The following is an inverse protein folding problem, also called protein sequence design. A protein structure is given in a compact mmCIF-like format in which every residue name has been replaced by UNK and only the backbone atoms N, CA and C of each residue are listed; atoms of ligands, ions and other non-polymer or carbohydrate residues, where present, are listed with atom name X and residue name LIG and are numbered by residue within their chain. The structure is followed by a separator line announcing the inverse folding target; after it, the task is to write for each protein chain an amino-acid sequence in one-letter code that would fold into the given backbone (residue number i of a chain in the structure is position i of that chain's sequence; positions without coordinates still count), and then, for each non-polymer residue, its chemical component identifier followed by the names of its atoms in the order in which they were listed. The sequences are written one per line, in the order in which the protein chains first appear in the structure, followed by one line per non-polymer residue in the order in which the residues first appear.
data_IF_326359820895
#
_entry.id   IF_326359820895
#
_cell.length_a   1.000
_cell.length_b   1.000
_cell.length_c   1.000
_cell.angle_alpha   90.00
_cell.angle_beta   90.00
_cell.angle_gamma   90.00
#
_symmetry.space_group_name_H-M   'P 1'
#
loop_
_entity.id
_entity.type
_entity.pdbx_description
1 polymer ?
#
# COMPACT_ATOMS: atom_id res chain seq x y z
N UNK A 1 25.50 -32.60 18.03
CA UNK A 1 24.74 -32.09 17.64
C UNK A 1 25.04 -30.90 17.41
N UNK A 2 25.47 -30.23 15.87
CA UNK A 2 25.67 -29.13 14.93
C UNK A 2 24.43 -28.05 15.09
N UNK A 3 24.71 -27.13 16.47
CA UNK A 3 24.18 -25.68 16.26
C UNK A 3 23.92 -25.11 15.19
N UNK A 4 22.79 -25.22 14.31
CA UNK A 4 22.91 -23.93 12.56
C UNK A 4 22.30 -22.52 13.27
N UNK A 5 23.39 -22.07 13.12
CA UNK A 5 23.45 -20.75 13.23
C UNK A 5 22.21 -20.32 12.35
N UNK A 6 21.53 -20.16 12.73
CA UNK A 6 19.87 -19.24 12.57
C UNK A 6 20.03 -17.75 11.50
N UNK A 7 20.62 -17.97 10.82
CA UNK A 7 20.77 -16.56 10.12
C UNK A 7 19.59 -15.65 9.80
N UNK A 8 20.11 -14.59 10.42
CA UNK A 8 18.92 -12.91 11.37
C UNK A 8 17.98 -13.23 9.62
N UNK A 9 16.38 -13.47 9.69
CA UNK A 9 15.58 -12.99 9.08
C UNK A 9 15.45 -11.78 8.04
N UNK A 10 16.21 -11.11 8.98
CA UNK A 10 16.46 -9.75 8.09
C UNK A 10 17.89 -9.36 7.16
N UNK A 11 18.69 -10.45 7.28
CA UNK A 11 20.14 -10.54 6.92
C UNK A 11 19.63 -11.51 5.38
N UNK A 12 19.17 -12.43 5.90
CA UNK A 12 18.17 -13.06 4.64
C UNK A 12 17.86 -12.50 3.47
N UNK A 13 16.54 -11.73 4.25
CA UNK A 13 16.27 -10.75 2.95
C UNK A 13 16.75 -9.57 2.25
N UNK A 14 18.03 -8.98 2.87
CA UNK A 14 18.91 -8.38 2.71
C UNK A 14 19.52 -8.83 1.33
N UNK A 15 20.43 -10.22 1.98
CA UNK A 15 21.03 -11.11 0.81
C UNK A 15 20.29 -11.41 -0.34
N UNK A 16 18.49 -11.70 -0.17
CA UNK A 16 17.60 -12.08 -1.20
C UNK A 16 17.71 -10.21 -2.60
N UNK A 17 17.46 -9.71 -1.47
CA UNK A 17 17.40 -7.95 -2.45
C UNK A 17 18.85 -7.77 -2.68
N UNK A 18 19.54 -8.11 -2.89
CA UNK A 18 20.98 -7.99 -3.37
C UNK A 18 21.43 -8.78 -4.16
N UNK A 19 20.99 -10.55 -4.22
CA UNK A 19 21.08 -11.02 -5.11
C UNK A 19 19.76 -11.38 -5.94
N UNK A 20 18.85 -10.74 -6.15
CA UNK A 20 18.07 -10.12 -6.93
C UNK A 20 18.37 -9.04 -8.00
N UNK A 21 19.03 -7.77 -7.59
CA UNK A 21 19.43 -6.86 -8.10
C UNK A 21 20.51 -7.25 -8.98
N UNK A 22 21.71 -8.15 -8.24
CA UNK A 22 22.74 -8.54 -9.34
C UNK A 22 22.22 -9.35 -10.05
N UNK A 23 21.46 -9.94 -10.32
CA UNK A 23 20.88 -11.16 -11.29
C UNK A 23 20.05 -10.30 -12.31
N UNK A 24 19.63 -9.14 -12.09
CA UNK A 24 18.63 -7.85 -12.85
C UNK A 24 19.62 -7.57 -13.93
N UNK A 25 21.12 -7.12 -13.16
CA UNK A 25 21.76 -6.38 -13.95
C UNK A 25 22.63 -7.19 -14.26
N UNK A 26 23.23 -8.24 -14.10
CA UNK A 26 24.25 -9.12 -15.03
C UNK A 26 23.36 -10.25 -16.29
N UNK A 27 22.65 -9.78 -16.30
CA UNK A 27 21.56 -10.96 -17.20
C UNK A 27 20.26 -10.08 -18.28
N UNK A 28 21.16 -9.14 -18.92
CA UNK A 28 20.59 -8.42 -20.00
C UNK A 28 20.54 -9.34 -21.53
N UNK A 29 19.21 -9.63 -21.49
CA UNK A 29 18.85 -10.28 -22.88
C UNK A 29 18.93 -11.86 -22.77
N UNK A 30 19.10 -12.85 -21.86
CA UNK A 30 18.03 -13.84 -21.81
C UNK A 30 17.72 -14.04 -21.23
N UNK A 31 16.60 -13.54 -20.94
CA UNK A 31 15.20 -13.24 -19.57
C UNK A 31 14.24 -14.02 -20.98
N UNK A 32 13.54 -14.24 -21.51
CA UNK A 32 12.31 -14.44 -22.48
C UNK A 32 12.14 -15.74 -21.43
N UNK A 33 13.02 -16.70 -21.42
CA UNK A 33 12.55 -18.00 -20.28
C UNK A 33 12.59 -17.88 -18.80
N UNK A 34 13.31 -17.02 -18.52
CA UNK A 34 13.09 -17.19 -16.61
C UNK A 34 12.17 -16.09 -16.29
N UNK A 35 11.81 -14.58 -17.21
CA UNK A 35 10.72 -13.85 -16.91
C UNK A 35 9.54 -14.36 -16.60
N UNK A 36 9.00 -15.14 -17.35
CA UNK A 36 7.73 -16.11 -17.02
C UNK A 36 7.53 -16.83 -15.82
N UNK A 37 8.70 -17.33 -15.02
CA UNK A 37 9.13 -18.39 -13.67
C UNK A 37 8.99 -17.17 -13.02
N UNK A 38 9.76 -16.11 -13.03
CA UNK A 38 9.95 -14.86 -11.98
C UNK A 38 8.74 -14.13 -11.51
N UNK A 39 7.78 -13.98 -12.89
CA UNK A 39 6.44 -13.45 -12.71
C UNK A 39 5.17 -13.87 -12.18
N UNK A 40 5.54 -15.27 -12.47
CA UNK A 40 4.60 -16.43 -11.80
C UNK A 40 5.03 -16.56 -10.41
N UNK A 41 6.08 -16.50 -9.83
CA UNK A 41 6.17 -16.39 -8.35
C UNK A 41 6.12 -15.73 -7.83
N UNK A 42 6.44 -14.38 -8.50
CA UNK A 42 6.06 -13.13 -7.78
C UNK A 42 4.89 -13.01 -7.68
N UNK A 43 3.66 -12.98 -8.76
CA UNK A 43 2.08 -13.05 -8.60
C UNK A 43 1.94 -13.84 -7.46
N UNK A 44 2.19 -15.01 -7.60
CA UNK A 44 1.86 -16.27 -6.70
C UNK A 44 1.89 -15.72 -5.07
N UNK A 45 3.47 -14.78 -4.71
CA UNK A 45 3.70 -14.35 -3.65
C UNK A 45 2.59 -13.06 -3.45
N UNK A 46 2.44 -12.35 -4.09
CA UNK A 46 1.74 -11.06 -3.59
C UNK A 46 0.17 -11.56 -3.74
N UNK A 47 -0.66 -12.55 -4.44
CA UNK A 47 -1.63 -12.82 -4.34
C UNK A 47 -2.11 -13.53 -2.88
N UNK A 48 -1.48 -14.18 -2.42
CA UNK A 48 -1.02 -15.25 -0.69
C UNK A 48 -0.42 -13.83 -0.04
N UNK A 49 0.14 -12.62 -0.67
CA UNK A 49 0.07 -11.97 0.92
C UNK A 49 -1.43 -10.95 0.95
N UNK A 50 -2.10 -10.88 -0.42
CA UNK A 50 -3.30 -10.09 -0.77
C UNK A 50 -4.36 -10.69 0.68
N UNK A 51 -4.32 -12.32 -0.04
CA UNK A 51 -5.40 -13.27 0.56
C UNK A 51 -5.52 -12.87 2.31
N UNK A 52 -4.29 -12.67 2.64
CA UNK A 52 -3.84 -12.89 3.99
C UNK A 52 -4.38 -11.09 4.69
N UNK A 53 -4.09 -10.16 4.33
CA UNK A 53 -4.00 -9.00 4.59
C UNK A 53 -5.36 -8.71 4.87
N UNK A 54 -6.46 -8.33 3.85
CA UNK A 54 -7.88 -7.98 3.68
C UNK A 54 -8.18 -8.87 4.90
N UNK A 55 -8.55 -10.04 5.41
CA UNK A 55 -9.05 -10.32 6.83
C UNK A 55 -7.95 -10.20 7.80
N UNK A 56 -7.06 -10.39 7.82
CA UNK A 56 -6.28 -10.11 9.06
C UNK A 56 -6.53 -8.31 9.63
N UNK A 57 -6.67 -7.78 8.94
CA UNK A 57 -6.90 -5.63 8.76
C UNK A 57 -8.23 -5.76 9.13
N UNK A 58 -9.45 -6.65 8.85
CA UNK A 58 -10.64 -6.37 8.85
C UNK A 58 -10.50 -6.78 10.22
N UNK A 59 -10.18 -7.68 10.65
CA UNK A 59 -10.27 -8.69 12.12
C UNK A 59 -10.09 -7.68 13.21
N UNK A 60 -8.77 -6.78 12.85
CA UNK A 60 -7.77 -6.65 13.79
C UNK A 60 -8.13 -5.19 13.88
N UNK A 61 -8.89 -4.33 12.71
CA UNK A 61 -9.48 -3.05 12.85
C UNK A 61 -10.83 -3.25 14.14
N UNK A 62 -11.80 -4.37 13.90
CA UNK A 62 -12.85 -4.78 14.73
C UNK A 62 -12.76 -4.94 16.16
N UNK A 63 -11.34 -6.13 16.58
CA UNK A 63 -11.15 -5.87 17.95
C UNK A 63 -10.84 -4.85 18.04
N UNK A 64 -9.82 -3.68 17.52
CA UNK A 64 -9.07 -2.44 17.89
C UNK A 64 -10.47 -1.61 18.45
N UNK A 65 -11.50 -1.18 18.05
CA UNK A 65 -12.82 -0.35 17.63
C UNK A 65 -12.89 -0.90 19.25
N UNK A 66 -13.21 -2.11 19.12
CA UNK A 66 -14.19 -2.73 20.38
C UNK A 66 -13.11 -2.57 21.55
N UNK A 67 -12.00 -2.92 21.80
CA UNK A 67 -10.79 -2.55 22.72
C UNK A 67 -11.01 -1.02 23.23
N UNK A 68 -11.24 0.10 22.71
CA UNK A 68 -11.45 1.59 23.33
C UNK A 68 -12.91 1.86 24.27
N UNK A 69 -14.07 0.74 24.15
CA UNK A 69 -15.37 0.55 24.76
C UNK A 69 -15.96 1.31 24.50
N UNK A 70 -15.98 2.75 23.97
CA UNK A 70 -17.22 3.57 23.56
C UNK A 70 -17.08 4.22 22.33
N UNK A 71 -18.34 4.39 21.61
CA UNK A 71 -18.34 4.67 20.33
C UNK A 71 -17.84 6.34 20.48
N UNK A 72 -18.26 6.86 21.35
CA UNK A 72 -17.98 8.92 21.22
C UNK A 72 -16.12 8.82 21.58
N UNK A 73 -15.61 7.96 22.29
CA UNK A 73 -13.95 7.76 22.37
C UNK A 73 -13.37 7.57 21.09
N UNK A 74 -14.27 6.28 20.44
CA UNK A 74 -13.94 6.15 18.95
C UNK A 74 -14.07 7.02 18.10
N UNK A 75 -14.84 7.89 17.94
CA UNK A 75 -15.32 9.19 16.88
C UNK A 75 -14.38 10.23 17.50
N UNK A 76 -13.78 10.45 18.96
CA UNK A 76 -12.67 11.33 19.29
C UNK A 76 -10.99 11.15 18.72
N UNK A 77 -10.89 9.99 18.92
CA UNK A 77 -9.31 9.28 18.51
C UNK A 77 -9.38 9.32 16.72
N UNK A 78 -10.64 8.67 16.31
CA UNK A 78 -10.24 8.91 14.72
C UNK A 78 -10.66 10.27 14.26
N UNK A 79 -11.32 10.98 14.43
CA UNK A 79 -11.16 12.79 14.14
C UNK A 79 -9.79 13.08 15.04
N UNK A 80 -9.33 13.08 15.64
CA UNK A 80 -7.85 13.42 15.88
C UNK A 80 -6.74 12.56 15.11
N UNK A 81 -6.56 11.23 14.85
CA UNK A 81 -5.91 10.94 13.83
C UNK A 81 -5.73 10.90 12.31
N UNK A 82 -6.92 11.67 12.03
CA UNK A 82 -7.11 11.85 10.48
C UNK A 82 -6.53 13.64 10.62
N UNK A 83 -7.29 14.43 11.50
CA UNK A 83 -6.08 15.82 11.74
C UNK A 83 -5.10 15.63 11.65
N UNK A 84 -4.87 15.22 12.29
CA UNK A 84 -3.03 14.31 12.59
C UNK A 84 -2.39 14.49 10.98
N UNK A 85 -3.33 13.16 10.31
CA UNK A 85 -2.75 12.70 9.13
C UNK A 85 -2.85 14.31 7.87
N UNK A 86 -3.92 14.87 7.82
CA UNK A 86 -4.11 15.64 6.71
C UNK A 86 -2.95 17.03 7.64
N UNK A 87 -2.58 17.14 8.28
CA UNK A 87 -1.41 18.10 9.23
C UNK A 87 0.01 17.37 8.50
N UNK A 88 0.34 15.91 8.89
CA UNK A 88 1.52 15.52 8.69
C UNK A 88 1.86 15.42 6.45
N UNK A 89 0.30 15.23 6.18
CA UNK A 89 0.42 15.29 4.86
C UNK A 89 0.78 15.96 4.15
N UNK A 90 -0.06 17.68 4.95
CA UNK A 90 0.45 19.05 3.78
C UNK A 90 2.13 18.69 4.53
N UNK A 91 2.53 18.80 5.58
CA UNK A 91 3.65 19.28 5.84
C UNK A 91 4.96 18.19 4.83
N UNK A 92 4.73 17.29 4.74
CA UNK A 92 5.21 16.29 4.00
C UNK A 92 5.33 16.46 2.35
N UNK A 93 4.09 16.77 1.77
CA UNK A 93 3.89 17.50 0.49
C UNK A 93 4.60 18.68 -0.28
N UNK A 94 4.77 19.87 0.97
CA UNK A 94 5.33 20.92 0.74
C UNK A 94 6.60 20.55 0.76
N UNK A 95 7.07 20.08 1.96
CA UNK A 95 8.86 19.77 1.69
C UNK A 95 8.97 19.27 0.20
N UNK A 96 8.50 17.60 -0.23
CA UNK A 96 8.31 16.89 -0.84
C UNK A 96 8.55 17.91 -2.60
N UNK A 97 7.86 19.46 -2.64
CA UNK A 97 7.57 20.09 -3.39
C UNK A 97 8.85 21.22 -3.46
N UNK A 98 8.91 21.76 -2.10
CA UNK A 98 10.05 23.24 -2.25
C UNK A 98 11.74 21.71 -2.37
N UNK A 99 11.36 21.06 -1.72
CA UNK A 99 12.97 20.90 -1.33
C UNK A 99 13.87 20.45 -3.00
N UNK A 100 13.03 19.80 -3.79
CA UNK A 100 13.56 19.57 -4.91
C UNK A 100 13.77 20.83 -5.88
N UNK A 101 13.11 21.67 -5.65
CA UNK A 101 13.12 22.66 -6.42
C UNK A 101 13.86 23.94 -5.85
N UNK A 102 14.31 23.69 -4.88
CA UNK A 102 15.35 24.48 -3.93
C UNK A 102 16.92 23.46 -4.10
N UNK A 103 16.99 22.30 -4.54
CA UNK A 103 18.39 21.76 -4.80
C UNK A 103 18.72 21.79 -6.34
N UNK A 104 17.52 22.61 -7.22
CA UNK A 104 17.82 22.55 -8.54
C UNK A 104 17.53 21.08 -9.01
N UNK A 105 17.16 19.87 -8.43
CA UNK A 105 17.05 18.71 -8.68
C UNK A 105 15.73 18.59 -10.01
N UNK A 106 16.40 17.63 -11.18
CA UNK A 106 16.04 18.07 -12.59
C UNK A 106 16.09 19.03 -13.54
N UNK A 107 16.79 20.55 -13.11
CA UNK A 107 17.65 21.34 -14.03
C UNK A 107 18.28 20.91 -15.12
N UNK A 108 18.45 20.43 -16.32
CA UNK A 108 18.59 19.55 -17.84
C UNK A 108 18.47 18.20 -17.51
N UNK A 109 17.52 17.95 -17.31
CA UNK A 109 16.63 16.72 -17.80
C UNK A 109 15.75 17.08 -19.12
N UNK A 110 16.27 17.05 -20.20
CA UNK A 110 15.11 16.82 -21.30
C UNK A 110 14.29 16.06 -21.16
N UNK A 111 12.94 16.01 -20.59
CA UNK A 111 11.96 15.53 -20.82
C UNK A 111 11.37 15.15 -22.20
N UNK A 112 12.27 14.01 -23.19
CA UNK A 112 11.48 14.20 -24.05
C UNK A 112 10.27 13.85 -23.87
N UNK A 113 8.88 14.29 -24.34
CA UNK A 113 7.75 14.58 -24.26
C UNK A 113 7.36 12.86 -24.85
N UNK A 114 7.58 11.48 -24.21
CA UNK A 114 6.97 10.46 -24.84
C UNK A 114 5.10 11.06 -24.50
N UNK A 115 4.66 11.75 -25.38
CA UNK A 115 3.38 11.43 -25.62
C UNK A 115 2.49 9.89 -25.27
N UNK A 116 2.70 10.06 -23.87
CA UNK A 116 2.12 8.86 -23.15
C UNK A 116 0.79 9.46 -22.98
N UNK A 117 0.16 8.55 -23.89
CA UNK A 117 -1.36 8.92 -23.60
C UNK A 117 -1.77 8.09 -22.44
N UNK A 118 -1.07 8.72 -21.64
CA UNK A 118 -1.44 9.19 -20.27
C UNK A 118 -3.27 9.91 -20.06
N UNK A 119 -4.44 8.43 -20.38
CA UNK A 119 -5.63 9.52 -20.09
C UNK A 119 -5.17 9.29 -18.84
N UNK A 120 -5.56 10.92 -18.82
CA UNK A 120 -5.55 11.80 -17.27
C UNK A 120 -7.03 10.74 -16.59
N UNK A 121 -6.15 9.95 -15.96
CA UNK A 121 -8.03 9.38 -15.14
C UNK A 121 -8.80 10.37 -14.65
N UNK A 122 -9.86 10.33 -14.96
CA UNK A 122 -10.80 11.59 -14.53
C UNK A 122 -11.04 11.83 -12.97
N UNK A 123 -10.21 13.00 -12.52
CA UNK A 123 -10.41 13.75 -10.92
C UNK A 123 -11.86 13.34 -10.61
N UNK A 124 -11.52 11.97 -10.16
CA UNK A 124 -13.17 11.52 -9.47
C UNK A 124 -13.17 12.81 -7.83
N UNK A 125 -14.23 13.05 -8.37
CA UNK A 125 -14.96 14.40 -7.46
C UNK A 125 -14.78 13.29 -5.69
N UNK A 126 -14.87 14.51 -4.97
CA UNK A 126 -14.60 14.17 -4.04
C UNK A 126 -15.73 13.51 -4.00
N UNK A 127 -16.92 14.08 -4.20
CA UNK A 127 -18.41 13.48 -3.68
C UNK A 127 -18.48 11.73 -3.91
N UNK A 128 -17.73 11.53 -5.45
CA UNK A 128 -17.90 10.08 -5.89
C UNK A 128 -17.17 9.27 -4.72
N UNK A 129 -15.85 9.82 -5.04
CA UNK A 129 -15.19 9.64 -3.70
C UNK A 129 -15.50 8.97 -2.84
N UNK A 130 -16.56 10.01 -1.57
CA UNK A 130 -17.06 9.84 -0.60
C UNK A 130 -18.27 8.70 -0.65
N UNK A 131 -18.98 8.69 -1.87
CA UNK A 131 -19.97 7.97 -2.23
C UNK A 131 -19.43 6.10 -2.25
N UNK A 132 -18.56 5.90 -3.03
CA UNK A 132 -17.53 4.56 -3.48
C UNK A 132 -17.16 3.74 -2.19
N UNK A 133 -16.81 5.22 -0.96
CA UNK A 133 -16.60 4.45 0.24
C UNK A 133 -17.53 3.57 1.61
N UNK A 134 -18.55 3.48 0.96
CA UNK A 134 -19.98 2.38 1.21
C UNK A 134 -20.23 1.98 0.55
N UNK A 135 -20.04 0.51 0.52
CA UNK A 135 -19.88 -0.77 -0.59
C UNK A 135 -21.26 -1.27 -0.16
N UNK A 136 -21.56 -1.60 -1.47
CA UNK A 136 -23.04 -1.85 -2.04
C UNK A 136 -22.94 -3.66 -1.58
N UNK A 137 -21.74 -4.33 -1.67
CA UNK A 137 -21.75 -5.35 -1.23
C UNK A 137 -20.14 -5.37 -0.77
N UNK A 138 -19.76 -5.64 1.04
CA UNK A 138 -19.35 -6.14 1.11
C UNK A 138 -18.02 -7.03 0.78
N UNK A 139 -18.63 -8.67 0.44
CA UNK A 139 -18.14 -9.27 0.22
C UNK A 139 -17.27 -8.93 -1.25
N UNK A 140 -18.24 -8.34 -2.00
CA UNK A 140 -17.45 -8.17 -3.76
C UNK A 140 -16.30 -6.73 -3.16
N UNK A 141 -16.31 -6.14 -1.97
CA UNK A 141 -14.92 -5.63 -1.73
C UNK A 141 -13.67 -6.17 -1.56
N UNK A 142 -14.02 -7.73 -0.79
CA UNK A 142 -13.13 -8.44 -0.36
C UNK A 142 -12.06 -8.94 -1.56
N UNK A 143 -13.19 -9.33 -2.37
CA UNK A 143 -13.19 -9.74 -3.87
C UNK A 143 -12.09 -8.81 -4.39
N UNK A 144 -12.45 -7.57 -4.81
CA UNK A 144 -11.83 -7.00 -6.02
C UNK A 144 -10.95 -6.76 -5.31
N UNK A 145 -10.17 -6.86 -3.95
CA UNK A 145 -9.48 -5.85 -3.07
C UNK A 145 -9.26 -4.53 -2.68
N UNK A 146 -10.56 -3.73 -2.93
CA UNK A 146 -10.47 -2.92 -2.07
C UNK A 146 -10.69 -2.00 -0.67
N UNK A 147 -9.83 -2.08 -0.41
CA UNK A 147 -9.34 -1.59 1.02
C UNK A 147 -10.05 -0.98 1.73
N UNK A 148 -10.31 0.36 0.87
CA UNK A 148 -10.81 1.86 1.83
C UNK A 148 -12.02 1.39 2.32
N UNK A 149 -13.30 0.35 0.97
CA UNK A 149 -14.48 0.15 1.77
C UNK A 149 -14.33 -1.49 2.37
N UNK A 150 -13.40 -1.72 2.64
CA UNK A 150 -13.32 -3.04 3.83
C UNK A 150 -12.65 -2.25 5.34
N UNK A 151 -11.84 -1.46 5.36
CA UNK A 151 -12.08 -0.43 6.16
C UNK A 151 -13.86 0.29 6.71
N UNK A 152 -13.94 1.02 5.97
CA UNK A 152 -15.33 1.77 6.46
C UNK A 152 -16.70 0.31 7.06
N UNK A 153 -16.14 -0.76 6.44
CA UNK A 153 -17.13 -1.65 6.52
C UNK A 153 -17.15 -2.64 8.00
N UNK A 154 -15.07 -2.54 7.91
CA UNK A 154 -15.01 -3.10 9.65
C UNK A 154 -14.90 -1.71 10.62
N UNK A 155 -15.21 -0.84 10.50
CA UNK A 155 -15.37 0.13 11.38
C UNK A 155 -16.57 0.52 11.64
N UNK A 156 -17.76 -0.19 10.68
CA UNK A 156 -19.19 -0.10 11.16
C UNK A 156 -19.45 -1.51 12.10
N UNK A 157 -18.78 -2.41 11.56
CA UNK A 157 -18.82 -3.47 12.17
C UNK A 157 -18.77 -3.53 13.84
N UNK A 158 -17.37 -2.56 13.78
CA UNK A 158 -16.88 -2.58 14.87
C UNK A 158 -17.22 -1.80 16.03
N UNK A 159 -18.27 -0.92 15.45
CA UNK A 159 -18.93 -0.10 16.15
C UNK A 159 -20.20 -0.38 16.97
N UNK A 160 -21.20 -1.59 15.86
CA UNK A 160 -21.72 -2.09 16.49
C UNK A 160 -22.29 -3.81 17.20
N UNK A 161 -20.46 -4.12 17.22
CA UNK A 161 -20.58 -5.31 18.26
C UNK A 161 -20.14 -4.90 19.40
#
# INVERSE_FOLDING_TARGET
MKKKKSLNITLAIFIGLVLGILFGLFMPGRYEFALPVVQLVSSLYMNALRMMIYPLVFCSLIVGIKGIGSVSATGKIGGQSVLYYVITTLVASLIGLFLPKALGLGQGVKIEMIESNVEATPFTSLLDTVQSLIPSNPIASFAEGNMLQVLVFAIIIGITC
#
